data_IF_916167846022
#
_entry.id   IF_916167846022
#
_cell.length_a   1.000
_cell.length_b   1.000
_cell.length_c   1.000
_cell.angle_alpha   90.00
_cell.angle_beta   90.00
_cell.angle_gamma   90.00
#
_symmetry.space_group_name_H-M   'P 1'
#
loop_
_entity.id
_entity.type
_entity.pdbx_description
1 polymer ?
#
# COMPACT_ATOMS: atom_id res chain seq x y z
N UNK A 1 -58.32 -11.42 15.82
CA UNK A 1 -56.94 -11.97 17.25
C UNK A 1 -56.11 -11.26 16.39
N UNK A 2 -55.33 -10.51 17.44
CA UNK A 2 -53.85 -10.12 17.14
C UNK A 2 -52.99 -9.13 15.97
N UNK A 3 -52.60 -8.01 16.36
CA UNK A 3 -52.01 -7.48 17.70
C UNK A 3 -51.65 -5.91 17.16
N UNK A 4 -51.77 -5.22 18.03
CA UNK A 4 -51.92 -3.60 18.30
C UNK A 4 -50.55 -3.11 17.62
N UNK A 5 -50.40 -1.73 16.84
CA UNK A 5 -50.73 -0.39 17.92
C UNK A 5 -49.82 0.75 17.57
N UNK A 6 -50.54 1.43 16.93
CA UNK A 6 -50.61 2.85 18.11
C UNK A 6 -48.87 3.11 18.01
N UNK A 7 -48.48 4.27 18.00
CA UNK A 7 -49.22 5.43 17.77
C UNK A 7 -47.92 6.74 17.69
N UNK A 8 -48.29 7.32 16.79
CA UNK A 8 -48.12 9.08 16.87
C UNK A 8 -46.37 9.21 17.64
N UNK A 9 -45.61 9.92 16.62
CA UNK A 9 -44.44 10.38 16.71
C UNK A 9 -44.50 11.85 16.99
N UNK A 10 -44.46 12.05 18.19
CA UNK A 10 -44.74 13.86 18.52
C UNK A 10 -43.48 14.57 19.13
N UNK A 11 -42.56 15.06 17.85
CA UNK A 11 -41.68 16.55 18.33
C UNK A 11 -41.11 16.37 19.35
N UNK A 12 -39.56 16.67 19.05
CA UNK A 12 -38.80 18.03 19.87
C UNK A 12 -37.72 17.91 19.51
N UNK A 13 -36.34 19.21 19.99
CA UNK A 13 -35.52 19.19 19.35
C UNK A 13 -34.68 19.89 19.86
N UNK A 14 -33.27 20.20 19.56
CA UNK A 14 -32.32 21.71 19.86
C UNK A 14 -31.01 20.16 20.82
N UNK A 15 -30.15 20.84 19.45
CA UNK A 15 -28.61 21.18 19.83
C UNK A 15 -28.06 21.18 21.53
N UNK A 16 -27.17 20.69 21.79
CA UNK A 16 -26.25 20.67 22.75
C UNK A 16 -24.91 20.53 22.33
N UNK A 17 -24.50 22.13 22.17
CA UNK A 17 -22.74 22.35 22.35
C UNK A 17 -22.36 21.61 23.31
N UNK A 18 -21.00 21.26 23.29
CA UNK A 18 -20.31 21.57 24.53
C UNK A 18 -18.74 21.14 24.43
N UNK A 19 -17.37 21.21 23.38
CA UNK A 19 -16.34 21.81 24.42
C UNK A 19 -15.75 20.92 25.98
N UNK A 20 -15.01 20.31 25.06
CA UNK A 20 -13.79 19.95 26.61
C UNK A 20 -14.25 19.01 27.60
N UNK A 21 -13.44 18.43 27.93
CA UNK A 21 -12.15 17.59 28.60
C UNK A 21 -11.75 15.79 28.16
N UNK A 22 -10.28 16.39 28.53
CA UNK A 22 -9.69 14.94 27.53
C UNK A 22 -9.97 13.97 29.35
N UNK A 23 -10.30 13.14 29.66
CA UNK A 23 -9.92 12.32 30.55
C UNK A 23 -9.87 10.89 29.80
N UNK A 24 -8.86 9.87 30.49
CA UNK A 24 -8.20 8.59 30.22
C UNK A 24 -9.61 7.52 30.55
N UNK A 25 -9.30 6.38 30.29
CA UNK A 25 -8.56 5.20 30.38
C UNK A 25 -9.78 4.05 29.62
N UNK A 26 -8.56 3.12 29.23
CA UNK A 26 -8.73 1.85 28.81
C UNK A 26 -10.09 1.69 28.02
N UNK A 27 -9.48 2.03 26.13
CA UNK A 27 -10.10 0.50 25.15
C UNK A 27 -8.77 -0.10 24.77
N UNK A 28 -9.20 -1.22 25.05
CA UNK A 28 -8.10 -1.96 24.35
C UNK A 28 -7.71 -1.93 23.36
N UNK A 29 -6.17 -2.26 23.02
CA UNK A 29 -5.42 -1.95 21.89
C UNK A 29 -5.55 -3.39 21.38
N UNK A 30 -6.96 -2.86 20.22
CA UNK A 30 -6.85 -4.25 18.85
C UNK A 30 -5.86 -3.62 18.18
N UNK A 31 -4.27 -4.17 18.37
CA UNK A 31 -3.50 -3.60 17.61
C UNK A 31 -3.94 -4.08 16.20
N UNK A 32 -5.20 -3.89 15.51
CA UNK A 32 -4.96 -4.02 14.06
C UNK A 32 -4.38 -4.03 13.33
N UNK A 33 -3.01 -4.97 13.13
CA UNK A 33 -2.07 -4.75 11.96
C UNK A 33 -2.39 -4.39 11.05
N UNK A 34 -2.32 -2.76 10.85
CA UNK A 34 -1.63 -2.39 9.73
C UNK A 34 -0.28 -3.04 9.36
N UNK A 35 -0.51 -4.25 8.62
CA UNK A 35 0.44 -4.36 7.70
C UNK A 35 1.29 -3.54 7.36
N UNK A 36 2.05 -3.38 7.91
CA UNK A 36 3.53 -2.61 7.22
C UNK A 36 3.52 -3.47 5.94
N UNK A 37 2.94 -3.49 4.77
CA UNK A 37 3.35 -3.96 3.12
C UNK A 37 4.73 -3.86 3.24
N UNK A 38 5.37 -4.77 3.51
CA UNK A 38 6.71 -4.85 3.15
C UNK A 38 6.99 -4.64 1.59
N UNK A 39 7.41 -3.48 0.86
CA UNK A 39 7.71 -3.08 -0.36
C UNK A 39 8.66 -4.51 -0.51
N UNK A 40 8.36 -5.41 -1.10
CA UNK A 40 9.58 -6.07 -2.34
C UNK A 40 10.08 -5.70 -2.98
N UNK A 41 11.47 -5.39 -2.70
CA UNK A 41 12.60 -4.77 -3.90
C UNK A 41 12.28 -6.02 -5.04
N UNK A 42 12.51 -4.52 -6.12
CA UNK A 42 11.91 -5.44 -7.42
C UNK A 42 10.41 -5.39 -8.31
N UNK A 43 9.60 -5.50 -7.17
CA UNK A 43 8.47 -5.44 -7.31
C UNK A 43 7.79 -3.91 -7.55
N UNK A 44 7.98 -3.56 -9.35
CA UNK A 44 7.38 -3.12 -9.55
C UNK A 44 6.12 -1.99 -10.34
N UNK A 45 5.34 -3.27 -10.10
CA UNK A 45 4.11 -3.98 -10.91
C UNK A 45 3.16 -3.82 -9.24
N UNK A 46 3.57 -4.02 -8.02
CA UNK A 46 3.40 -4.41 -6.97
C UNK A 46 2.19 -5.87 -6.64
N UNK A 47 2.55 -6.58 -7.68
CA UNK A 47 2.06 -7.85 -7.28
C UNK A 47 2.72 -8.98 -6.72
N UNK A 48 3.48 -8.49 -6.04
CA UNK A 48 3.85 -9.40 -5.03
C UNK A 48 5.18 -10.81 -5.61
N UNK A 49 5.50 -10.34 -6.80
CA UNK A 49 6.44 -11.18 -7.46
C UNK A 49 7.57 -10.50 -8.44
N UNK A 50 8.80 -11.10 -8.21
CA UNK A 50 9.70 -10.28 -8.67
C UNK A 50 10.02 -11.03 -10.37
N UNK A 51 9.84 -10.70 -11.39
CA UNK A 51 9.88 -10.89 -12.50
C UNK A 51 10.13 -10.08 -13.86
N UNK A 52 9.69 -10.65 -15.23
CA UNK A 52 10.19 -9.25 -16.28
C UNK A 52 9.04 -8.37 -16.11
N UNK A 53 7.94 -8.92 -16.30
CA UNK A 53 6.77 -7.59 -16.03
C UNK A 53 7.55 -6.54 -15.47
N UNK A 54 8.17 -6.36 -13.94
CA UNK A 54 8.61 -5.31 -13.20
C UNK A 54 9.76 -5.00 -13.77
N UNK A 55 10.19 -5.40 -15.32
CA UNK A 55 11.83 -5.23 -15.79
C UNK A 55 11.35 -4.16 -16.86
N UNK A 56 10.12 -4.53 -17.11
CA UNK A 56 9.46 -4.14 -18.67
C UNK A 56 8.80 -2.65 -18.28
N UNK A 57 8.17 -2.61 -16.92
CA UNK A 57 7.54 -1.22 -16.77
C UNK A 57 8.41 -0.34 -16.08
N UNK A 58 9.91 -0.60 -15.60
CA UNK A 58 11.06 0.16 -15.24
C UNK A 58 11.77 0.37 -16.52
N UNK A 59 11.75 -0.41 -17.69
CA UNK A 59 12.40 0.13 -18.39
C UNK A 59 11.39 1.39 -19.50
N UNK A 60 10.57 0.88 -19.25
CA UNK A 60 9.19 2.24 -20.38
C UNK A 60 9.01 3.45 -18.97
N UNK A 61 9.30 3.29 -17.81
CA UNK A 61 9.34 4.57 -17.08
C UNK A 61 10.61 5.15 -17.08
N UNK A 62 11.49 4.88 -17.00
CA UNK A 62 13.20 5.55 -17.71
C UNK A 62 13.05 6.05 -19.05
N UNK A 63 12.54 5.05 -19.84
CA UNK A 63 12.96 5.66 -20.89
C UNK A 63 12.05 6.83 -21.49
N UNK A 64 10.60 7.08 -20.58
CA UNK A 64 9.68 7.93 -20.37
C UNK A 64 8.60 7.20 -21.49
N UNK A 65 8.49 6.33 -22.21
CA UNK A 65 7.28 6.25 -22.85
C UNK A 65 5.99 5.68 -21.82
N UNK A 66 6.55 4.90 -20.74
CA UNK A 66 5.33 4.48 -20.20
C UNK A 66 5.13 5.04 -18.51
N UNK A 67 3.82 4.89 -18.17
CA UNK A 67 3.60 5.16 -16.60
C UNK A 67 4.37 5.59 -15.79
N UNK A 68 4.61 5.62 -14.42
CA UNK A 68 5.16 5.61 -13.47
C UNK A 68 4.75 4.08 -12.83
N UNK A 69 5.90 3.35 -12.17
CA UNK A 69 5.89 1.92 -11.78
C UNK A 69 4.52 2.53 -10.45
N UNK A 70 3.99 1.33 -10.24
CA UNK A 70 2.86 0.96 -8.94
C UNK A 70 4.20 1.52 -7.89
N UNK A 71 4.89 0.72 -7.68
CA UNK A 71 5.62 0.82 -6.36
C UNK A 71 7.11 1.70 -6.86
N UNK A 72 6.87 2.95 -6.44
CA UNK A 72 8.37 3.50 -6.73
C UNK A 72 9.70 3.14 -5.40
N UNK A 73 8.68 2.64 -4.42
CA UNK A 73 9.66 1.85 -3.22
C UNK A 73 10.48 0.53 -3.87
N UNK A 74 9.57 -0.17 -4.71
CA UNK A 74 10.06 -1.67 -5.40
C UNK A 74 10.50 -1.55 -6.38
N UNK A 75 10.40 -0.37 -7.11
CA UNK A 75 11.33 0.12 -8.32
C UNK A 75 13.03 0.52 -7.69
N UNK A 76 12.79 1.59 -6.55
CA UNK A 76 14.30 1.68 -5.99
C UNK A 76 14.62 0.91 -5.12
N UNK A 77 15.39 -0.27 -6.19
CA UNK A 77 16.30 -1.19 -5.94
C UNK A 77 17.36 -1.15 -4.70
N UNK A 78 18.11 0.13 -5.26
CA UNK A 78 19.46 0.48 -4.25
C UNK A 78 19.07 1.02 -3.27
N UNK A 79 17.82 1.88 -3.02
CA UNK A 79 17.51 2.78 -2.12
C UNK A 79 18.34 3.75 -1.82
N UNK A 80 18.45 4.69 -3.32
CA UNK A 80 18.99 5.79 -3.46
C UNK A 80 17.70 7.26 -3.72
N UNK A 81 16.17 6.66 -3.84
CA UNK A 81 15.25 7.36 -3.97
C UNK A 81 15.35 8.12 -5.35
N UNK A 82 16.25 7.12 -6.00
CA UNK A 82 15.99 7.51 -7.22
C UNK A 82 15.67 6.40 -8.47
N UNK A 83 14.70 6.01 -9.11
CA UNK A 83 14.32 4.96 -9.83
C UNK A 83 15.19 5.10 -11.24
N UNK A 84 16.29 4.58 -11.65
CA UNK A 84 17.13 4.96 -13.12
C UNK A 84 17.88 3.61 -13.29
N UNK A 85 18.55 3.74 -14.47
CA UNK A 85 19.24 2.66 -14.89
C UNK A 85 20.39 1.58 -13.86
N UNK A 86 20.24 2.09 -12.80
CA UNK A 86 21.31 1.43 -12.15
C UNK A 86 20.09 0.45 -11.00
N UNK A 87 18.93 1.04 -10.91
CA UNK A 87 17.80 -0.04 -10.03
C UNK A 87 17.58 -1.12 -11.31
N UNK A 88 17.75 -0.98 -13.08
CA UNK A 88 17.32 -1.58 -13.86
C UNK A 88 18.18 -2.55 -14.32
N UNK A 89 19.37 -2.54 -14.08
CA UNK A 89 20.57 -3.36 -14.32
C UNK A 89 20.97 -4.56 -12.93
N UNK A 90 20.31 -4.13 -11.72
CA UNK A 90 20.41 -4.51 -10.37
C UNK A 90 19.39 -5.60 -10.45
N UNK A 91 18.17 -5.58 -11.22
CA UNK A 91 17.00 -5.65 -11.43
C UNK A 91 17.36 -7.30 -12.46
N UNK A 92 17.79 -6.60 -13.48
CA UNK A 92 18.56 -7.67 -14.35
C UNK A 92 19.07 -8.51 -14.25
N UNK A 93 20.30 -8.40 -13.36
CA UNK A 93 21.17 -9.39 -12.68
C UNK A 93 20.71 -10.24 -11.63
N UNK A 94 19.48 -9.53 -10.84
CA UNK A 94 18.60 -10.95 -10.07
C UNK A 94 18.03 -12.17 -10.45
N UNK A 95 17.01 -11.53 -11.80
CA UNK A 95 16.70 -12.31 -13.33
C UNK A 95 17.40 -13.38 -13.66
N UNK A 96 18.83 -12.90 -14.38
CA UNK A 96 19.78 -13.53 -15.46
C UNK A 96 20.70 -13.85 -15.00
N UNK A 97 21.54 -13.41 -14.00
CA UNK A 97 22.62 -13.40 -13.12
C UNK A 97 23.34 -14.76 -12.59
N UNK A 98 21.96 -15.82 -12.44
CA UNK A 98 22.03 -16.67 -11.55
C UNK A 98 22.52 -18.02 -12.27
N UNK A 99 23.13 -18.05 -13.54
CA UNK A 99 23.58 -19.18 -13.80
C UNK A 99 25.26 -18.94 -14.52
N UNK A 100 25.92 -18.68 -13.27
CA UNK A 100 27.47 -19.58 -13.16
C UNK A 100 27.95 -20.03 -11.66
N UNK A 101 27.30 -20.79 -10.89
CA UNK A 101 27.32 -21.50 -9.99
C UNK A 101 28.22 -22.49 -9.99
N UNK A 102 28.65 -23.33 -10.72
CA UNK A 102 29.14 -24.81 -11.29
C UNK A 102 30.29 -24.68 -12.90
N UNK A 103 30.58 -23.34 -12.92
CA UNK A 103 31.98 -22.79 -14.17
C UNK A 103 33.50 -22.76 -13.37
#
# INVERSE_FOLDING_TARGET
DYLWGDDESDSGPQSLDSRTTKASKTAVAVCDRGQAERVLRGDATDDGSVDIGDFIVMVQYILGYGDAPVSMQGADINGDHAVNVLDLVMLADHLWGGQCERC
#
